data_IF_575524437428
#
_entry.id   IF_575524437428
#
_cell.length_a   1.000
_cell.length_b   1.000
_cell.length_c   1.000
_cell.angle_alpha   90.00
_cell.angle_beta   90.00
_cell.angle_gamma   90.00
#
_symmetry.space_group_name_H-M   'P 1'
#
loop_
_entity.id
_entity.type
_entity.pdbx_description
1 polymer ?
#
# COMPACT_ATOMS: atom_id res chain seq x y z
N UNK A 1 -19.17 -38.69 -26.54
CA UNK A 1 -19.32 -36.98 -26.35
C UNK A 1 -18.46 -36.32 -27.54
N UNK A 2 -19.65 -35.39 -28.26
CA UNK A 2 -19.31 -34.71 -29.48
C UNK A 2 -19.65 -33.25 -28.80
N UNK A 3 -19.26 -32.21 -29.09
CA UNK A 3 -20.07 -30.92 -29.12
C UNK A 3 -19.70 -30.27 -30.07
N UNK A 4 -20.51 -29.86 -30.66
CA UNK A 4 -20.94 -29.36 -31.93
C UNK A 4 -20.84 -28.14 -32.33
N UNK A 5 -20.94 -27.41 -33.35
CA UNK A 5 -20.73 -26.21 -33.86
C UNK A 5 -21.88 -25.89 -34.29
N UNK A 6 -22.85 -24.78 -33.70
CA UNK A 6 -23.90 -23.85 -34.48
C UNK A 6 -23.54 -22.41 -34.57
N UNK A 7 -22.80 -22.19 -35.45
CA UNK A 7 -23.08 -20.82 -36.34
C UNK A 7 -22.93 -19.55 -36.30
N UNK A 8 -22.13 -18.32 -36.31
CA UNK A 8 -21.82 -17.15 -36.48
C UNK A 8 -23.48 -16.25 -36.92
N UNK A 9 -22.67 -15.00 -36.49
CA UNK A 9 -22.90 -14.05 -36.94
C UNK A 9 -22.81 -12.42 -35.87
N UNK A 10 -21.61 -12.14 -36.57
CA UNK A 10 -21.10 -10.56 -36.80
C UNK A 10 -20.65 -9.60 -35.65
N UNK A 11 -19.59 -9.20 -35.84
CA UNK A 11 -19.41 -8.16 -35.41
C UNK A 11 -17.55 -8.12 -35.60
N UNK A 12 -17.50 -7.75 -36.98
CA UNK A 12 -15.91 -7.08 -37.48
C UNK A 12 -15.52 -5.72 -37.15
N UNK A 13 -13.97 -5.76 -36.15
CA UNK A 13 -13.41 -4.14 -36.18
C UNK A 13 -12.08 -4.63 -35.32
N UNK A 14 -11.31 -4.86 -36.05
CA UNK A 14 -10.22 -4.32 -36.67
C UNK A 14 -9.43 -3.78 -35.38
N UNK A 15 -8.05 -4.86 -35.00
CA UNK A 15 -7.15 -4.32 -34.19
C UNK A 15 -6.71 -3.24 -34.85
N UNK A 16 -6.73 -1.63 -34.23
CA UNK A 16 -5.44 -1.02 -34.38
C UNK A 16 -4.22 -1.21 -34.41
N UNK A 17 -3.45 -1.55 -35.75
CA UNK A 17 -2.15 -1.64 -36.36
C UNK A 17 -1.51 -0.28 -35.48
N UNK A 18 0.13 -1.25 -35.58
CA UNK A 18 1.36 -0.57 -34.86
C UNK A 18 1.63 0.92 -35.39
N UNK A 19 0.75 1.81 -34.86
CA UNK A 19 1.22 3.24 -34.96
C UNK A 19 2.41 3.46 -34.53
N UNK A 20 3.85 3.12 -34.55
CA UNK A 20 5.06 3.75 -34.98
C UNK A 20 5.89 3.29 -35.97
N UNK A 21 5.67 3.11 -36.67
CA UNK A 21 6.65 2.95 -38.08
C UNK A 21 5.93 3.67 -39.11
N UNK A 22 6.54 4.81 -39.56
CA UNK A 22 6.53 5.84 -40.39
C UNK A 22 7.21 6.66 -40.25
N UNK A 23 8.47 6.91 -39.83
CA UNK A 23 9.23 8.23 -40.56
C UNK A 23 10.37 7.57 -41.66
N UNK A 24 10.16 8.68 -42.56
CA UNK A 24 10.61 8.15 -43.86
C UNK A 24 12.25 8.63 -44.40
N UNK A 25 12.56 7.48 -44.50
CA UNK A 25 14.31 7.31 -45.02
C UNK A 25 14.03 8.98 -45.83
N UNK A 26 15.16 9.26 -45.50
CA UNK A 26 15.94 9.99 -46.41
C UNK A 26 17.56 10.96 -46.11
N UNK A 27 18.35 10.62 -46.98
CA UNK A 27 20.14 10.86 -46.49
C UNK A 27 20.59 10.59 -45.34
N UNK A 28 22.21 10.36 -46.15
CA UNK A 28 23.21 10.30 -45.83
C UNK A 28 23.81 9.36 -44.20
N UNK A 29 24.42 8.19 -44.15
CA UNK A 29 25.39 7.65 -44.14
C UNK A 29 26.66 7.94 -43.27
N UNK A 30 26.18 9.05 -41.90
CA UNK A 30 27.61 9.45 -41.24
C UNK A 30 27.04 9.56 -39.35
N UNK A 31 25.48 8.95 -39.44
CA UNK A 31 25.18 9.10 -37.97
C UNK A 31 25.21 8.05 -37.06
N UNK A 32 25.36 6.57 -38.07
CA UNK A 32 24.89 5.55 -37.22
C UNK A 32 25.95 5.27 -36.07
N UNK A 33 27.41 5.48 -36.21
CA UNK A 33 28.80 5.82 -35.06
C UNK A 33 28.92 6.18 -34.57
N UNK A 34 28.00 7.79 -34.34
CA UNK A 34 27.56 8.65 -33.42
C UNK A 34 27.02 8.58 -32.18
N UNK A 35 26.00 8.19 -32.26
CA UNK A 35 25.67 7.54 -30.85
C UNK A 35 26.05 7.08 -30.07
N UNK A 36 26.79 5.49 -30.59
CA UNK A 36 27.55 4.81 -29.40
C UNK A 36 28.62 5.51 -28.53
N UNK A 37 29.19 6.58 -29.27
CA UNK A 37 30.22 7.35 -28.86
C UNK A 37 29.76 8.26 -27.87
N UNK A 38 28.51 8.69 -27.65
CA UNK A 38 27.87 9.91 -26.65
C UNK A 38 27.25 8.69 -25.76
N UNK A 39 26.82 7.74 -25.67
CA UNK A 39 26.41 6.61 -24.95
C UNK A 39 27.77 6.66 -23.72
N UNK A 40 28.51 6.27 -24.46
CA UNK A 40 30.13 6.08 -23.77
C UNK A 40 30.49 7.13 -22.33
N UNK A 41 30.27 8.46 -23.01
CA UNK A 41 30.20 9.77 -22.11
C UNK A 41 29.44 10.36 -21.16
N UNK A 42 28.26 9.20 -21.58
CA UNK A 42 27.41 10.03 -20.69
C UNK A 42 26.97 9.05 -19.03
N UNK A 43 27.70 7.53 -19.29
CA UNK A 43 28.06 6.40 -17.80
C UNK A 43 28.11 6.98 -16.94
N UNK A 44 29.07 8.07 -16.21
CA UNK A 44 29.48 8.31 -15.25
C UNK A 44 28.75 9.66 -14.54
N UNK A 45 27.72 10.53 -15.60
CA UNK A 45 26.46 11.47 -15.09
C UNK A 45 25.25 10.32 -15.01
N UNK A 46 25.21 9.80 -15.81
CA UNK A 46 23.79 8.52 -15.59
C UNK A 46 23.65 7.55 -14.39
N UNK A 47 25.03 7.45 -13.86
CA UNK A 47 24.94 6.96 -12.37
C UNK A 47 24.91 7.77 -11.61
N UNK A 48 25.43 9.10 -11.17
CA UNK A 48 25.46 9.60 -10.56
C UNK A 48 23.91 10.24 -10.22
N UNK A 49 22.92 10.25 -10.93
CA UNK A 49 21.69 10.86 -10.93
C UNK A 49 20.43 9.63 -10.43
N UNK A 50 20.86 8.56 -10.57
CA UNK A 50 20.37 7.57 -10.33
C UNK A 50 20.42 6.59 -9.29
N UNK A 51 20.24 7.34 -8.21
CA UNK A 51 20.54 7.04 -6.73
C UNK A 51 19.53 5.47 -6.46
N UNK A 52 20.13 4.62 -6.73
CA UNK A 52 18.84 3.65 -7.02
C UNK A 52 18.87 3.37 -5.46
N UNK A 53 17.36 3.05 -4.97
CA UNK A 53 16.90 2.73 -3.46
C UNK A 53 17.49 1.46 -3.52
N UNK A 54 18.08 1.00 -2.34
CA UNK A 54 18.09 -0.44 -2.41
C UNK A 54 16.46 -1.37 -1.66
N UNK A 55 16.33 -2.35 -2.21
CA UNK A 55 15.27 -2.92 -1.00
C UNK A 55 14.75 -2.40 0.25
N UNK A 56 15.92 -3.04 0.84
CA UNK A 56 16.42 -2.74 2.17
C UNK A 56 15.61 -1.28 2.55
N UNK A 57 15.70 -0.33 1.77
CA UNK A 57 15.90 1.09 2.43
C UNK A 57 14.18 1.12 1.88
N UNK A 58 13.92 0.83 0.52
CA UNK A 58 12.07 0.72 0.63
C UNK A 58 11.37 -0.04 1.55
N UNK A 59 11.87 -1.30 1.94
CA UNK A 59 10.97 -1.80 3.33
C UNK A 59 11.30 -0.71 4.19
N UNK A 60 12.50 -0.37 4.10
CA UNK A 60 12.42 0.39 6.23
C UNK A 60 11.51 1.69 5.71
N UNK A 61 11.66 2.34 5.15
CA UNK A 61 10.72 3.42 4.45
C UNK A 61 9.35 3.17 4.66
N UNK A 62 9.07 2.09 4.09
CA UNK A 62 7.51 1.38 3.97
C UNK A 62 7.22 0.99 5.35
N UNK A 63 8.02 0.22 6.26
CA UNK A 63 8.13 0.12 7.82
C UNK A 63 8.04 1.60 8.84
N UNK A 64 8.05 2.31 8.20
CA UNK A 64 7.94 3.44 9.17
C UNK A 64 6.66 4.33 9.23
N UNK A 65 6.54 5.22 10.43
CA UNK A 65 4.97 5.80 10.36
C UNK A 65 5.11 7.36 9.55
N UNK A 66 4.13 7.73 8.77
CA UNK A 66 3.81 8.46 7.78
C UNK A 66 3.97 9.96 8.82
N UNK A 67 3.28 9.63 9.50
CA UNK A 67 2.81 10.90 10.64
C UNK A 67 3.67 11.08 11.81
N UNK A 68 5.15 10.21 11.97
CA UNK A 68 5.88 10.62 12.99
C UNK A 68 7.36 10.02 12.44
N UNK A 69 7.30 9.22 11.46
CA UNK A 69 8.86 8.85 11.32
C UNK A 69 9.12 8.17 11.69
N UNK A 70 9.11 7.48 12.67
CA UNK A 70 9.28 6.27 14.02
C UNK A 70 9.44 5.26 13.09
N UNK A 71 10.72 4.02 12.80
CA UNK A 71 10.67 2.76 12.53
C UNK A 71 10.23 1.94 12.92
N UNK A 72 8.87 1.24 12.76
CA UNK A 72 7.84 0.17 13.05
C UNK A 72 8.86 -0.74 12.56
N UNK A 73 9.82 -1.16 12.13
CA UNK A 73 10.45 -1.94 11.62
C UNK A 73 11.78 -2.31 12.79
N UNK A 74 12.27 -1.29 13.28
CA UNK A 74 12.94 -1.09 14.59
C UNK A 74 12.30 -1.29 15.86
N UNK A 75 10.91 -1.53 16.23
CA UNK A 75 10.08 -1.80 17.23
C UNK A 75 10.11 -0.39 17.64
N UNK A 76 10.18 0.37 16.84
CA UNK A 76 10.32 2.00 17.92
C UNK A 76 8.09 2.78 17.52
N UNK A 77 8.16 3.40 18.64
CA UNK A 77 6.67 3.81 18.63
C UNK A 77 6.66 5.14 18.97
N UNK A 78 5.50 6.03 18.70
CA UNK A 78 5.03 7.18 19.52
C UNK A 78 3.72 6.74 19.85
N UNK A 79 3.39 7.14 21.32
CA UNK A 79 2.13 6.69 21.84
C UNK A 79 1.21 8.11 21.75
N UNK A 80 1.88 9.08 21.92
CA UNK A 80 1.04 10.45 21.08
C UNK A 80 0.54 10.09 19.63
N UNK A 81 0.98 9.31 18.51
CA UNK A 81 1.14 9.07 17.19
C UNK A 81 -0.50 7.89 17.03
N UNK A 82 -1.84 8.60 16.32
CA UNK A 82 -2.62 7.65 15.99
C UNK A 82 -1.94 6.67 15.10
N UNK A 83 -1.24 6.87 14.00
CA UNK A 83 -1.17 5.82 13.00
C UNK A 83 -0.08 5.17 13.73
N UNK A 84 0.93 5.36 14.93
CA UNK A 84 1.59 4.31 15.90
C UNK A 84 0.27 3.41 16.46
N UNK A 85 -0.34 3.94 17.27
CA UNK A 85 -1.70 3.58 18.12
C UNK A 85 -0.87 2.41 18.84
N UNK A 86 -0.01 2.85 19.75
CA UNK A 86 1.06 2.30 20.69
C UNK A 86 1.89 0.72 20.25
N UNK A 87 1.97 0.39 19.01
CA UNK A 87 2.33 -1.03 18.68
C UNK A 87 3.37 -0.83 17.51
N UNK A 88 4.26 -1.71 16.99
CA UNK A 88 5.02 -1.60 15.84
C UNK A 88 4.49 -2.68 15.08
N UNK A 89 4.80 -3.22 14.12
CA UNK A 89 4.40 -4.31 13.58
C UNK A 89 3.39 -5.06 13.53
N UNK A 90 3.96 -5.57 15.15
CA UNK A 90 2.75 -6.72 15.81
C UNK A 90 2.31 -6.25 17.07
N UNK A 91 1.05 -6.63 17.54
CA UNK A 91 0.25 -6.88 18.55
C UNK A 91 -0.24 -7.96 19.27
N UNK A 92 -0.53 -8.20 20.38
CA UNK A 92 -1.54 -8.83 21.02
C UNK A 92 -2.86 -8.95 20.71
N UNK A 93 -3.52 -9.60 20.75
CA UNK A 93 -4.87 -9.38 20.00
C UNK A 93 -5.87 -8.33 21.12
N UNK A 94 -6.43 -7.41 20.49
CA UNK A 94 -7.01 -6.03 20.86
C UNK A 94 -8.62 -6.31 21.26
N UNK A 95 -9.12 -7.95 21.09
CA UNK A 95 -10.22 -8.09 21.41
C UNK A 95 -10.48 -9.03 22.65
N UNK A 96 -9.14 -9.43 23.15
CA UNK A 96 -9.05 -9.83 24.68
C UNK A 96 -7.72 -9.76 25.10
N UNK A 97 -7.14 -8.46 25.11
CA UNK A 97 -5.96 -7.96 25.32
C UNK A 97 -4.90 -9.06 25.55
N UNK A 98 -4.56 -9.37 24.30
CA UNK A 98 -3.90 -10.94 24.61
C UNK A 98 -3.87 -12.42 25.44
N UNK A 99 -4.73 -12.57 25.49
CA UNK A 99 -5.75 -13.61 26.91
C UNK A 99 -4.87 -14.77 25.57
N UNK A 100 -5.81 -14.63 24.73
CA UNK A 100 -5.50 -15.79 23.35
C UNK A 100 -4.15 -15.95 22.94
N UNK A 101 -3.53 -15.49 23.07
CA UNK A 101 -1.92 -15.40 22.94
C UNK A 101 -1.81 -15.25 20.82
N UNK A 102 -3.15 -14.99 20.74
CA UNK A 102 -2.90 -14.44 18.88
C UNK A 102 -2.16 -13.29 18.91
N UNK A 103 -1.31 -12.93 18.02
CA UNK A 103 -0.57 -12.13 17.40
C UNK A 103 -1.11 -11.59 16.15
N UNK A 104 -1.74 -10.17 16.28
CA UNK A 104 -2.10 -9.59 15.61
C UNK A 104 -1.23 -8.32 14.43
N UNK A 105 -0.80 -8.71 13.05
CA UNK A 105 -0.13 -7.90 12.46
C UNK A 105 -0.63 -6.41 11.70
N UNK A 106 0.38 -5.49 11.63
CA UNK A 106 0.17 -3.92 11.23
C UNK A 106 -0.13 -4.50 9.59
N UNK A 107 -1.73 -3.70 9.34
CA UNK A 107 -1.78 -3.71 7.94
C UNK A 107 -0.82 -1.99 7.32
N UNK A 108 0.18 -2.01 6.93
CA UNK A 108 1.04 -0.90 7.38
C UNK A 108 0.41 0.02 5.93
N UNK A 109 -0.04 -0.50 5.44
CA UNK A 109 -0.37 0.14 3.72
C UNK A 109 -2.08 1.11 3.69
N UNK A 110 -2.97 0.20 4.89
CA UNK A 110 -4.23 0.85 5.03
C UNK A 110 -3.99 1.50 6.48
N UNK A 111 -3.02 1.62 7.73
CA UNK A 111 -2.05 2.15 8.50
C UNK A 111 -1.90 3.44 8.07
N UNK A 112 -1.38 3.39 6.84
CA UNK A 112 -0.28 5.12 6.35
C UNK A 112 -2.08 5.36 5.29
N UNK A 113 -2.59 4.69 4.61
CA UNK A 113 -3.91 5.55 4.27
C UNK A 113 -5.07 6.05 5.01
N UNK A 114 -5.00 5.71 6.26
CA UNK A 114 -5.98 6.48 7.07
C UNK A 114 -5.30 7.14 7.85
N UNK A 115 -4.36 7.39 8.15
CA UNK A 115 -3.09 7.83 9.27
C UNK A 115 -3.57 7.54 10.52
N UNK A 116 -4.05 6.22 11.15
CA UNK A 116 -4.61 5.45 12.23
C UNK A 116 -3.95 4.08 12.01
N UNK A 117 -4.01 3.63 13.29
CA UNK A 117 -2.96 2.02 13.25
C UNK A 117 -4.28 0.97 12.38
N UNK A 118 -4.03 0.25 11.74
CA UNK A 118 -4.74 -0.70 11.41
C UNK A 118 -4.50 -1.83 11.41
N UNK A 119 -4.88 -3.59 11.87
CA UNK A 119 -4.24 -4.82 11.94
C UNK A 119 -5.51 -5.71 11.66
N UNK A 120 -4.52 -6.82 11.44
CA UNK A 120 -5.24 -7.72 10.88
C UNK A 120 -4.88 -9.29 11.97
N UNK A 121 -5.62 -9.79 11.89
CA UNK A 121 -5.37 -10.93 13.20
C UNK A 121 -7.09 -11.32 12.73
N UNK A 122 -7.20 -12.67 13.99
CA UNK A 122 -8.10 -13.25 14.81
C UNK A 122 -8.07 -13.50 16.03
N UNK A 123 -9.15 -13.54 16.89
CA UNK A 123 -9.32 -14.04 18.49
C UNK A 123 -9.48 -15.00 18.03
N UNK A 124 -8.87 -16.31 18.78
CA UNK A 124 -8.76 -17.71 19.18
C UNK A 124 -9.43 -18.11 20.47
N UNK A 125 -10.01 -17.15 21.16
CA UNK A 125 -11.00 -17.34 21.97
C UNK A 125 -12.58 -17.53 21.51
N UNK A 126 -13.76 -18.14 22.36
CA UNK A 126 -14.84 -18.04 21.95
C UNK A 126 -15.51 -16.68 22.35
N UNK A 127 -16.57 -16.34 21.55
CA UNK A 127 -17.45 -15.05 21.89
C UNK A 127 -17.92 -14.90 23.60
N UNK A 128 -18.22 -16.43 24.24
CA UNK A 128 -18.73 -16.55 25.47
C UNK A 128 -17.06 -16.19 26.26
N UNK A 129 -16.36 -16.91 25.56
CA UNK A 129 -14.88 -16.35 26.89
C UNK A 129 -14.84 -14.81 27.11
N UNK A 130 -15.08 -14.24 26.02
CA UNK A 130 -14.82 -12.37 26.06
C UNK A 130 -15.87 -11.70 27.03
N UNK A 131 -16.20 -12.28 27.79
CA UNK A 131 -17.51 -11.34 28.99
C UNK A 131 -16.53 -10.65 29.98
N UNK A 132 -15.50 -11.09 30.04
CA UNK A 132 -14.82 -10.44 31.33
C UNK A 132 -13.87 -9.01 30.93
N UNK A 133 -14.36 -8.41 30.34
CA UNK A 133 -13.84 -6.89 29.73
C UNK A 133 -14.53 -5.65 30.35
N UNK A 134 -14.29 -4.69 31.05
CA UNK A 134 -15.05 -3.65 31.46
C UNK A 134 -15.32 -3.04 30.61
N UNK A 135 -16.56 -2.06 30.25
CA UNK A 135 -17.26 -1.25 29.91
C UNK A 135 -16.96 -0.02 29.65
N UNK A 136 -15.17 0.18 29.25
CA UNK A 136 -15.07 1.58 29.42
C UNK A 136 -14.10 2.12 28.42
N UNK A 137 -14.71 1.70 27.54
CA UNK A 137 -14.56 2.17 26.22
C UNK A 137 -15.47 2.07 25.04
N UNK A 138 -17.24 1.96 25.49
CA UNK A 138 -17.82 1.70 24.62
C UNK A 138 -18.52 3.30 24.59
N UNK A 139 -17.86 3.98 25.09
CA UNK A 139 -18.84 5.53 25.35
C UNK A 139 -18.11 6.48 24.10
N UNK A 140 -17.29 6.77 23.76
CA UNK A 140 -16.29 7.34 22.83
C UNK A 140 -17.23 7.16 21.19
N UNK A 141 -17.80 6.26 21.03
CA UNK A 141 -18.43 5.81 19.63
C UNK A 141 -19.91 6.58 19.95
N UNK A 142 -20.60 7.24 20.92
CA UNK A 142 -22.10 7.52 20.80
C UNK A 142 -21.77 9.48 20.44
N UNK A 143 -20.53 10.25 20.69
CA UNK A 143 -20.92 11.11 21.12
C UNK A 143 -20.62 12.37 19.59
N UNK A 144 -20.35 11.25 18.49
CA UNK A 144 -20.69 11.77 16.99
C UNK A 144 -22.00 11.86 16.36
N UNK A 145 -23.00 11.69 17.45
CA UNK A 145 -24.22 11.78 16.95
C UNK A 145 -25.25 13.08 16.97
N UNK A 146 -25.14 13.31 18.22
CA UNK A 146 -25.76 14.28 18.45
C UNK A 146 -25.91 16.49 18.24
N UNK A 147 -24.73 16.61 17.76
CA UNK A 147 -24.38 17.97 17.63
C UNK A 147 -25.02 18.80 16.59
N UNK A 148 -26.13 18.69 16.02
CA UNK A 148 -26.70 18.54 14.46
C UNK A 148 -28.30 19.31 14.92
N UNK A 149 -28.46 19.21 15.83
CA UNK A 149 -29.78 19.63 16.14
C UNK A 149 -30.19 21.15 17.22
N UNK A 150 -29.00 21.75 17.35
CA UNK A 150 -29.58 22.69 18.21
C UNK A 150 -29.28 24.38 17.90
N UNK A 151 -29.22 24.68 16.79
CA UNK A 151 -29.25 25.61 15.80
C UNK A 151 -30.40 25.90 15.27
N UNK A 152 -31.73 26.18 15.88
CA UNK A 152 -33.22 26.90 15.54
C UNK A 152 -33.64 27.24 17.09
N UNK A 153 -33.45 28.51 17.30
CA UNK A 153 -34.37 29.37 18.11
C UNK A 153 -33.60 31.04 17.69
#
# INVERSE_FOLDING_TARGET
>A
MSCGMIETNGFYSEYPDNSWLLYSESSESLEDYRLDSMIDRLDPYYEAMHESMTLEDLKSQFNSCNSCGVSWGDNHVSLDCLECGGYSLTRPCPLCDGECKSEWTRDVSMSHSVGKAHWDGECTLSKDDLQSVPSFLAEDILVQGIEELSTSS
#
